data_IF_790934269764
#
_entry.id   IF_790934269764
#
_cell.length_a   1.000
_cell.length_b   1.000
_cell.length_c   1.000
_cell.angle_alpha   90.00
_cell.angle_beta   90.00
_cell.angle_gamma   90.00
#
_symmetry.space_group_name_H-M   'P 1'
#
loop_
_entity.id
_entity.type
_entity.pdbx_description
1 polymer ?
#
# COMPACT_ATOMS: atom_id res chain seq x y z
N UNK A 1 -2.26 -6.84 -3.03
CA UNK A 1 -2.70 -5.59 -1.88
C UNK A 1 -2.04 -4.36 -2.22
N UNK A 2 -3.31 -3.46 -2.34
CA UNK A 2 -2.46 -1.61 -2.42
C UNK A 2 -1.69 -1.20 -0.76
N UNK A 3 -0.92 -0.86 -0.58
CA UNK A 3 -0.34 0.10 0.85
C UNK A 3 -0.32 1.12 0.68
N UNK A 4 -1.21 2.18 1.16
CA UNK A 4 -1.11 3.70 1.12
C UNK A 4 -1.02 3.73 3.33
N UNK A 5 -0.95 5.13 3.14
CA UNK A 5 -0.80 5.80 4.54
C UNK A 5 -2.17 5.63 5.17
N UNK A 6 -3.22 6.49 4.28
CA UNK A 6 -4.66 6.82 4.63
C UNK A 6 -5.32 7.32 3.12
N UNK A 7 -6.58 7.35 3.06
CA UNK A 7 -7.33 7.78 1.86
C UNK A 7 -8.22 8.59 2.18
N UNK A 8 -7.99 10.04 2.97
CA UNK A 8 -8.49 11.09 2.50
C UNK A 8 -9.28 11.25 1.13
N UNK A 9 -10.43 12.18 0.78
CA UNK A 9 -10.66 12.43 -0.49
C UNK A 9 -9.83 13.49 -1.19
N UNK A 10 -9.05 12.68 -2.16
CA UNK A 10 -8.05 13.56 -3.06
C UNK A 10 -8.30 12.71 -4.39
N UNK A 11 -7.42 13.60 -5.40
CA UNK A 11 -7.50 12.69 -6.64
C UNK A 11 -6.47 11.72 -6.61
N UNK A 12 -5.55 11.01 -6.27
CA UNK A 12 -5.36 9.87 -5.85
C UNK A 12 -5.72 8.77 -5.69
N UNK A 13 -6.13 9.09 -4.54
CA UNK A 13 -7.23 8.13 -4.15
C UNK A 13 -8.07 7.89 -4.40
N UNK A 14 -9.25 8.88 -4.89
CA UNK A 14 -10.57 8.64 -6.12
C UNK A 14 -9.83 7.85 -7.42
N UNK A 15 -8.75 8.22 -7.97
CA UNK A 15 -8.38 6.83 -8.76
C UNK A 15 -8.02 5.93 -8.39
N UNK A 16 -7.40 5.37 -6.90
CA UNK A 16 -7.04 4.50 -6.62
C UNK A 16 -8.84 3.16 -6.26
N UNK A 17 -9.45 4.11 -6.07
CA UNK A 17 -10.98 3.85 -5.69
C UNK A 17 -11.68 2.75 -6.94
N UNK A 18 -11.50 3.96 -8.32
CA UNK A 18 -11.87 3.39 -9.66
C UNK A 18 -11.25 2.24 -9.70
N UNK A 19 -9.35 2.33 -10.05
CA UNK A 19 -8.79 1.49 -10.30
C UNK A 19 -9.35 -0.38 -9.40
N UNK A 20 -9.39 0.24 -8.17
CA UNK A 20 -9.36 -1.22 -7.66
C UNK A 20 -10.68 -1.69 -8.35
N UNK A 21 -11.96 -0.83 -8.60
CA UNK A 21 -13.16 -1.35 -8.64
C UNK A 21 -13.20 -1.98 -10.18
N UNK A 22 -11.97 -1.60 -10.89
CA UNK A 22 -12.26 -1.87 -12.62
C UNK A 22 -11.06 -3.19 -12.48
N UNK A 23 -10.58 -3.19 -11.62
CA UNK A 23 -9.93 -4.80 -11.76
C UNK A 23 -10.75 -5.98 -11.93
N UNK A 24 -10.10 -6.71 -12.97
CA UNK A 24 -10.92 -8.49 -13.03
C UNK A 24 -11.13 -9.07 -11.93
N UNK A 25 -11.99 -9.87 -11.21
CA UNK A 25 -11.94 -10.22 -10.15
C UNK A 25 -11.82 -11.81 -10.25
N UNK A 26 -12.01 -12.45 -11.31
CA UNK A 26 -11.51 -13.57 -11.39
C UNK A 26 -10.05 -13.38 -11.87
N UNK A 27 -9.20 -12.65 -11.87
CA UNK A 27 -7.93 -12.50 -12.18
C UNK A 27 -7.02 -12.01 -11.08
N UNK A 28 -7.86 -11.08 -10.20
CA UNK A 28 -7.01 -10.15 -9.90
C UNK A 28 -8.26 -10.02 -8.03
N UNK A 29 -7.40 -10.28 -6.95
CA UNK A 29 -8.28 -10.18 -5.92
C UNK A 29 -7.69 -8.76 -5.11
N UNK A 30 -8.01 -7.62 -5.25
CA UNK A 30 -8.00 -6.98 -4.75
C UNK A 30 -7.76 -6.71 -3.28
N UNK A 31 -6.79 -5.96 -2.70
CA UNK A 31 -6.80 -5.39 -0.78
C UNK A 31 -6.20 -4.49 -0.37
N UNK A 32 -7.20 -3.63 0.62
CA UNK A 32 -6.46 -2.05 0.77
C UNK A 32 -5.68 -2.55 2.02
N UNK A 33 -4.77 -1.71 1.99
CA UNK A 33 -4.43 -1.39 3.21
C UNK A 33 -3.66 -0.21 3.63
N UNK A 34 -4.13 0.05 4.64
CA UNK A 34 -4.07 1.95 4.92
C UNK A 34 -3.41 2.04 6.13
N UNK A 35 -1.95 2.16 6.37
CA UNK A 35 -0.97 2.00 7.50
C UNK A 35 -1.61 2.50 8.81
N UNK A 36 -2.27 3.52 8.54
CA UNK A 36 -2.57 4.77 9.84
C UNK A 36 -4.12 4.62 9.98
N UNK A 37 -4.68 4.97 9.51
CA UNK A 37 -6.53 4.69 9.12
C UNK A 37 -7.05 4.94 7.44
N UNK A 38 -8.24 4.42 7.55
CA UNK A 38 -8.59 4.39 6.04
C UNK A 38 -9.15 5.47 5.60
N UNK A 39 -10.03 6.63 6.20
CA UNK A 39 -10.43 7.91 6.24
C UNK A 39 -11.55 7.66 5.05
N UNK A 40 -12.14 8.82 4.35
CA UNK A 40 -13.64 8.32 4.16
C UNK A 40 -13.75 7.49 2.09
N UNK A 41 -12.64 7.95 1.61
CA UNK A 41 -12.35 6.56 0.64
C UNK A 41 -12.01 5.31 0.89
N UNK A 42 -11.35 5.22 2.13
CA UNK A 42 -11.15 3.67 2.80
C UNK A 42 -12.11 3.39 3.65
N UNK A 43 -13.08 4.21 3.97
CA UNK A 43 -14.19 3.34 4.12
C UNK A 43 -15.52 2.66 3.42
N UNK A 44 -15.31 3.75 2.49
CA UNK A 44 -16.42 3.44 1.16
C UNK A 44 -15.76 1.99 0.46
N UNK A 45 -14.41 1.96 0.30
CA UNK A 45 -14.15 0.87 -0.22
C UNK A 45 -13.73 -0.74 0.62
N UNK A 46 -13.77 0.02 2.11
CA UNK A 46 -13.70 -1.60 2.84
C UNK A 46 -15.14 -2.26 2.83
N UNK A 47 -16.64 -2.13 1.99
CA UNK A 47 -17.66 -2.58 1.65
C UNK A 47 -17.57 -3.51 0.94
N UNK A 48 -16.60 -2.82 -0.30
CA UNK A 48 -16.32 -3.99 -1.72
C UNK A 48 -15.08 -4.70 -1.72
N UNK A 49 -13.62 -4.50 -1.05
CA UNK A 49 -12.45 -5.34 -0.72
C UNK A 49 -12.24 -5.56 1.07
N UNK A 50 -11.54 -6.37 0.81
CA UNK A 50 -10.74 -6.62 2.11
C UNK A 50 -9.68 -5.82 2.48
N UNK A 51 -9.96 -4.84 3.61
CA UNK A 51 -9.48 -3.43 4.43
C UNK A 51 -9.14 -3.69 5.62
N UNK A 52 -7.94 -3.34 5.61
CA UNK A 52 -6.74 -3.45 6.93
C UNK A 52 -6.47 -2.05 7.29
N UNK A 53 -6.72 -1.59 8.28
CA UNK A 53 -6.06 -0.21 8.82
C UNK A 53 -5.34 -0.48 10.27
N UNK A 54 -4.81 0.48 10.86
CA UNK A 54 -4.22 0.73 12.29
C UNK A 54 -2.67 -0.14 12.48
N UNK A 55 -2.43 -0.01 11.50
CA UNK A 55 -0.77 -0.78 11.50
C UNK A 55 0.18 0.05 12.03
N UNK A 56 0.19 1.01 11.85
CA UNK A 56 1.21 2.02 12.19
C UNK A 56 0.70 3.36 12.88
N UNK A 57 1.07 3.23 14.59
CA UNK A 57 0.39 3.87 15.39
C UNK A 57 1.32 5.06 15.55
N UNK A 58 2.48 5.27 15.33
CA UNK A 58 3.44 6.47 15.51
C UNK A 58 4.81 6.53 14.46
N UNK A 59 5.48 7.56 14.56
CA UNK A 59 6.22 7.71 13.61
C UNK A 59 7.52 6.85 13.69
N UNK A 60 8.04 6.27 14.81
CA UNK A 60 9.08 5.58 14.74
C UNK A 60 8.44 4.16 15.15
N UNK A 61 7.26 3.41 15.15
CA UNK A 61 6.72 2.01 15.36
C UNK A 61 7.30 1.35 14.67
N UNK A 62 8.80 0.85 14.63
CA UNK A 62 9.46 -0.76 13.92
C UNK A 62 8.23 -1.85 13.84
N UNK A 63 7.35 -1.72 15.14
CA UNK A 63 6.27 -3.28 14.82
C UNK A 63 5.56 -3.00 13.83
N UNK A 64 5.70 -2.11 13.29
CA UNK A 64 4.66 -1.87 11.78
C UNK A 64 4.98 -3.24 11.17
N UNK A 65 6.44 -3.53 10.73
CA UNK A 65 7.06 -4.24 9.74
C UNK A 65 6.61 -5.61 10.43
N UNK A 66 6.78 -6.18 11.48
CA UNK A 66 5.92 -7.50 12.41
C UNK A 66 4.97 -7.31 11.84
N UNK A 67 3.40 -6.76 11.93
CA UNK A 67 1.81 -6.37 11.80
C UNK A 67 2.42 -6.32 10.30
N UNK A 68 2.62 -6.28 9.50
CA UNK A 68 2.39 -6.15 8.07
C UNK A 68 2.98 -7.48 7.33
N UNK A 69 4.38 -8.06 8.10
CA UNK A 69 4.70 -9.38 7.20
C UNK A 69 3.46 -9.75 7.71
N UNK A 70 3.16 -10.43 9.07
CA UNK A 70 1.81 -11.42 9.55
C UNK A 70 0.56 -11.03 8.30
N UNK A 71 0.52 -9.27 8.47
CA UNK A 71 -0.81 -9.69 7.15
C UNK A 71 -0.19 -10.60 5.69
N UNK A 72 1.01 -9.80 5.25
CA UNK A 72 0.82 -10.39 4.32
C UNK A 72 1.08 -11.98 4.15
N UNK A 73 1.57 -12.40 4.99
CA UNK A 73 1.28 -14.23 5.25
C UNK A 73 0.14 -14.51 5.05
N UNK A 74 -0.48 -14.11 6.02
CA UNK A 74 -2.36 -14.53 6.24
C UNK A 74 -2.83 -14.77 5.20
N UNK A 75 -2.37 -13.66 4.62
CA UNK A 75 -3.65 -13.23 3.30
C UNK A 75 -3.50 -14.07 1.61
N UNK A 76 -1.63 -14.34 2.00
CA UNK A 76 -1.24 -14.90 1.38
C UNK A 76 -0.70 -14.29 -0.37
N UNK A 77 -0.50 -12.93 -0.07
CA UNK A 77 -0.10 -11.70 -0.72
C UNK A 77 0.97 -12.54 -1.88
N UNK A 78 0.45 -12.10 -3.29
CA UNK A 78 1.24 -12.64 -4.47
C UNK A 78 1.65 -11.09 -4.94
N UNK A 79 1.24 -9.55 -4.80
CA UNK A 79 1.51 -8.62 -5.14
C UNK A 79 1.13 -7.74 -4.26
N UNK A 80 2.34 -7.17 -4.17
CA UNK A 80 2.31 -5.76 -3.21
C UNK A 80 2.64 -4.49 -4.07
N UNK A 81 1.51 -3.64 -4.07
CA UNK A 81 1.43 -2.17 -4.51
C UNK A 81 1.48 -0.82 -3.65
N UNK A 82 2.62 -0.35 -3.48
CA UNK A 82 2.72 0.68 -2.63
C UNK A 82 2.54 1.42 -3.43
N UNK A 83 1.29 3.01 -2.96
CA UNK A 83 0.56 3.83 -4.03
C UNK A 83 1.21 5.54 -3.12
N UNK A 84 1.78 6.11 -4.13
CA UNK A 84 1.75 7.22 -3.79
C UNK A 84 3.45 7.35 -3.77
N UNK A 85 4.05 8.80 -3.72
CA UNK A 85 5.33 8.94 -3.68
C UNK A 85 6.03 8.77 -2.22
N UNK A 86 7.20 8.25 -1.85
CA UNK A 86 8.02 7.82 -1.08
C UNK A 86 7.24 7.50 0.43
N UNK A 87 8.43 7.96 1.57
CA UNK A 87 7.65 7.72 2.59
C UNK A 87 7.44 6.46 3.30
N UNK A 88 6.79 6.24 4.72
CA UNK A 88 7.52 5.11 5.51
C UNK A 88 6.14 4.24 4.78
N UNK A 89 5.44 4.55 3.97
CA UNK A 89 4.04 3.68 3.52
C UNK A 89 4.90 2.98 2.34
N UNK A 90 5.88 3.53 1.78
CA UNK A 90 6.74 2.78 0.48
C UNK A 90 7.62 2.01 0.85
N UNK A 91 8.36 2.00 1.93
CA UNK A 91 9.59 2.15 3.10
C UNK A 91 9.13 0.37 3.49
N UNK A 92 7.93 0.33 4.21
CA UNK A 92 7.74 -0.39 4.69
C UNK A 92 6.94 -1.58 4.09
N UNK A 93 6.04 -1.15 2.97
CA UNK A 93 5.47 -1.93 1.94
C UNK A 93 6.67 -2.73 1.64
N UNK A 94 7.22 -2.32 0.37
CA UNK A 94 8.24 -3.04 -0.04
C UNK A 94 9.65 -3.80 0.80
N UNK A 95 9.89 -3.19 2.13
CA UNK A 95 10.62 -4.37 2.72
C UNK A 95 9.94 -5.25 3.49
N UNK A 96 8.44 -4.93 4.10
CA UNK A 96 7.74 -6.30 4.31
C UNK A 96 7.56 -7.11 3.54
N UNK A 97 7.12 -6.98 1.90
CA UNK A 97 7.36 -8.04 0.96
C UNK A 97 8.33 -9.16 0.49
N UNK A 98 9.56 -8.21 0.36
CA UNK A 98 10.39 -8.71 0.29
C UNK A 98 10.93 -9.82 0.90
N UNK A 99 10.82 -9.55 2.69
CA UNK A 99 10.79 -10.32 3.46
C UNK A 99 10.02 -11.37 3.36
N UNK A 100 8.89 -11.38 3.19
CA UNK A 100 8.01 -12.36 3.02
C UNK A 100 7.87 -13.07 1.69
N UNK A 101 9.07 -12.66 0.89
CA UNK A 101 8.90 -13.29 -0.39
C UNK A 101 8.37 -13.39 -1.48
N UNK A 102 7.33 -12.00 -1.34
CA UNK A 102 6.26 -11.91 -2.07
C UNK A 102 7.09 -11.93 -3.38
N UNK A 103 6.11 -12.28 -4.62
CA UNK A 103 6.48 -12.48 -5.60
C UNK A 103 6.54 -11.19 -6.46
N UNK A 104 5.57 -9.88 -6.71
CA UNK A 104 5.26 -8.92 -7.02
C UNK A 104 5.27 -7.61 -6.00
N UNK A 105 6.59 -6.80 -5.97
CA UNK A 105 6.16 -5.47 -5.73
C UNK A 105 6.81 -4.28 -6.45
N UNK A 106 5.23 -3.71 -6.53
CA UNK A 106 5.35 -2.13 -7.28
C UNK A 106 4.91 -0.92 -6.61
N UNK A 107 5.24 -0.04 -7.09
CA UNK A 107 4.98 1.29 -6.59
C UNK A 107 4.08 2.32 -8.01
N UNK A 108 2.56 2.75 -7.19
CA UNK A 108 1.80 3.11 -7.67
C UNK A 108 2.72 4.75 -7.81
N UNK A 109 3.50 5.47 -8.60
CA UNK A 109 4.22 6.67 -8.08
C UNK A 109 2.29 7.62 -8.84
N UNK A 110 2.42 8.71 -7.82
CA UNK A 110 1.53 9.55 -8.51
C UNK A 110 1.88 10.94 -7.89
N UNK A 111 2.15 11.85 -8.86
CA UNK A 111 2.95 13.27 -8.89
C UNK A 111 2.07 14.42 -9.59
N UNK A 112 1.96 15.65 -8.82
CA UNK A 112 1.68 16.47 -9.40
C UNK A 112 2.72 17.77 -9.84
N UNK A 113 3.99 17.41 -9.99
CA UNK A 113 4.76 18.17 -10.07
C UNK A 113 6.18 18.89 -9.44
N UNK A 114 5.97 17.89 -8.67
CA UNK A 114 7.20 18.35 -7.37
C UNK A 114 7.85 17.28 -7.94
N UNK A 115 9.36 17.48 -7.37
CA UNK A 115 10.20 16.51 -7.54
C UNK A 115 10.16 14.95 -7.53
N UNK A 116 9.85 13.61 -7.52
CA UNK A 116 9.63 12.53 -7.32
C UNK A 116 10.51 12.19 -6.78
N UNK A 117 11.26 12.23 -5.68
CA UNK A 117 12.44 11.35 -5.55
C UNK A 117 11.93 10.23 -4.48
N UNK A 118 12.02 9.32 -5.34
CA UNK A 118 12.23 7.75 -4.86
C UNK A 118 13.63 7.49 -3.81
N UNK A 119 13.52 7.60 -2.00
CA UNK A 119 14.63 7.86 -1.21
C UNK A 119 15.37 6.67 -1.60
N UNK A 120 17.34 6.57 -1.64
CA UNK A 120 18.10 5.58 -1.97
C UNK A 120 17.66 4.19 -1.42
N UNK A 121 17.16 4.47 -0.58
CA UNK A 121 16.95 2.74 0.46
C UNK A 121 15.43 2.06 -0.63
N UNK A 122 14.63 2.39 -0.60
CA UNK A 122 13.44 2.18 -1.22
C UNK A 122 13.85 1.71 -3.01
N UNK A 123 14.83 2.32 -3.55
CA UNK A 123 15.71 1.94 -4.51
C UNK A 123 15.96 0.49 -4.73
N UNK A 124 16.49 0.45 -3.67
CA UNK A 124 17.14 -1.37 -3.57
C UNK A 124 16.25 -1.70 -3.27
N UNK A 125 14.84 -1.57 -2.32
CA UNK A 125 14.03 -2.74 -1.77
C UNK A 125 12.98 -2.84 -3.27
N UNK A 126 12.53 -2.21 -4.04
CA UNK A 126 12.40 -2.48 -5.42
C UNK A 126 13.01 -1.39 -6.20
N UNK A 127 13.91 -2.23 -7.84
CA UNK A 127 14.27 -1.29 -8.63
C UNK A 127 13.40 -0.28 -9.08
N UNK A 128 13.68 0.79 -9.27
CA UNK A 128 12.37 1.40 -10.31
C UNK A 128 13.20 1.65 -11.63
#
# INVERSE_FOLDING_TARGET
>A
MFVITCMPVGGAETLLVELIRRLNRDRFLPELCCLKYPGPLGEVLADEVPTFSGLLSHKYDFAVLGRLRRLLRRQRIDAVVTVGTGGDKMFWGRLAARLEGVPVVCSWLHSTGLPDHVEWPNRLLAPV
#
